data_IF_667100228102
#
_entry.id   IF_667100228102
#
_cell.length_a   1.000
_cell.length_b   1.000
_cell.length_c   1.000
_cell.angle_alpha   90.00
_cell.angle_beta   90.00
_cell.angle_gamma   90.00
#
_symmetry.space_group_name_H-M   'P 1'
#
loop_
_entity.id
_entity.type
_entity.pdbx_description
1 polymer ?
#
# COMPACT_ATOMS: atom_id res chain seq x y z
N UNK A 1 27.05 68.50 -59.50
CA UNK A 1 26.87 67.86 -57.95
C UNK A 1 25.82 67.10 -58.48
N UNK A 2 26.34 65.51 -58.61
CA UNK A 2 25.36 64.80 -58.61
C UNK A 2 25.19 63.42 -57.13
N UNK A 3 24.44 63.40 -56.55
CA UNK A 3 23.98 62.87 -55.17
C UNK A 3 23.43 60.78 -55.37
N UNK A 4 24.28 60.00 -55.11
CA UNK A 4 23.64 58.74 -55.28
C UNK A 4 22.50 58.53 -54.63
N UNK A 5 21.78 58.17 -55.47
CA UNK A 5 20.32 57.63 -54.34
C UNK A 5 20.45 56.13 -54.04
N UNK A 6 20.45 55.79 -52.76
CA UNK A 6 20.63 54.70 -51.81
C UNK A 6 19.22 53.76 -51.96
N UNK A 7 19.67 52.65 -52.72
CA UNK A 7 18.96 51.67 -52.82
C UNK A 7 18.54 50.37 -51.48
N UNK A 8 18.07 50.93 -51.09
CA UNK A 8 17.74 50.48 -49.67
C UNK A 8 17.20 48.71 -50.45
N UNK A 9 17.46 47.89 -50.10
CA UNK A 9 16.62 46.40 -50.27
C UNK A 9 16.29 45.82 -49.31
N UNK A 10 14.83 45.87 -48.97
CA UNK A 10 14.31 44.98 -47.84
C UNK A 10 14.43 43.69 -48.00
N UNK A 11 15.20 43.15 -47.04
CA UNK A 11 15.21 41.50 -46.61
C UNK A 11 13.83 41.41 -46.01
N UNK A 12 12.61 40.62 -46.71
CA UNK A 12 11.87 39.94 -45.94
C UNK A 12 12.22 38.66 -45.62
N UNK A 13 12.49 38.68 -43.64
CA UNK A 13 12.49 37.49 -43.65
C UNK A 13 11.05 36.55 -43.10
N UNK A 14 11.12 35.46 -43.90
CA UNK A 14 10.19 34.50 -43.67
C UNK A 14 10.63 33.85 -42.20
N UNK A 15 9.57 33.99 -41.46
CA UNK A 15 9.23 33.41 -39.54
C UNK A 15 8.76 32.29 -40.13
N UNK A 16 9.10 30.88 -40.41
CA UNK A 16 8.57 29.76 -40.72
C UNK A 16 7.88 28.94 -39.10
N UNK A 17 7.06 29.26 -38.57
CA UNK A 17 6.36 28.83 -37.61
C UNK A 17 6.51 27.54 -37.43
N UNK A 18 7.21 26.60 -37.36
CA UNK A 18 7.21 25.72 -36.91
C UNK A 18 6.16 24.76 -35.52
N UNK A 19 4.23 24.85 -36.07
CA UNK A 19 3.63 24.84 -34.93
C UNK A 19 4.20 23.25 -34.41
N UNK A 20 4.62 22.76 -33.50
CA UNK A 20 4.79 21.25 -33.04
C UNK A 20 3.69 20.93 -32.42
N UNK A 21 3.16 20.36 -33.28
CA UNK A 21 1.39 19.65 -32.76
C UNK A 21 2.41 18.49 -31.38
N UNK A 22 2.23 18.94 -30.17
CA UNK A 22 2.09 17.74 -29.57
C UNK A 22 1.34 16.93 -29.52
N UNK A 23 1.37 15.42 -29.80
CA UNK A 23 0.52 14.65 -29.42
C UNK A 23 0.41 14.27 -28.27
N UNK A 24 -0.45 14.94 -26.97
CA UNK A 24 -0.79 14.37 -26.23
C UNK A 24 -1.10 13.09 -26.16
N UNK A 25 -0.80 12.06 -25.66
CA UNK A 25 -1.23 10.79 -25.79
C UNK A 25 -1.95 10.63 -25.03
N UNK A 26 -3.40 10.30 -24.90
CA UNK A 26 -4.33 10.12 -23.97
C UNK A 26 -3.84 9.14 -22.58
N UNK A 27 -3.67 10.00 -21.57
CA UNK A 27 -3.31 8.60 -20.38
C UNK A 27 -3.85 7.60 -20.62
N UNK A 28 -2.89 6.45 -20.49
CA UNK A 28 -3.08 5.07 -20.56
C UNK A 28 -4.26 4.97 -19.42
N UNK A 29 -5.40 4.27 -19.82
CA UNK A 29 -6.84 4.19 -18.97
C UNK A 29 -5.97 2.95 -18.06
N UNK A 30 -5.61 3.27 -16.67
CA UNK A 30 -5.13 2.33 -15.75
C UNK A 30 -6.15 1.49 -15.95
N UNK A 31 -6.08 0.34 -16.07
CA UNK A 31 -7.17 -1.05 -15.82
C UNK A 31 -7.36 -0.95 -14.52
N UNK A 32 -8.51 -0.67 -14.36
CA UNK A 32 -8.92 -0.75 -12.64
C UNK A 32 -8.84 -2.41 -12.23
N UNK A 33 -7.83 -2.57 -11.60
CA UNK A 33 -7.57 -4.14 -10.96
C UNK A 33 -8.67 -4.34 -9.98
N UNK A 34 -9.16 -5.14 -10.31
CA UNK A 34 -10.59 -5.34 -9.82
C UNK A 34 -10.21 -6.84 -8.95
N UNK A 35 -8.68 -7.86 -9.09
CA UNK A 35 -8.33 -9.08 -8.54
C UNK A 35 -7.66 -8.71 -7.11
N UNK A 36 -8.32 -9.53 -6.02
CA UNK A 36 -7.82 -9.16 -4.49
C UNK A 36 -6.51 -10.01 -4.63
N UNK A 37 -5.33 -9.74 -3.93
CA UNK A 37 -4.29 -10.02 -3.43
C UNK A 37 -4.39 -11.44 -3.11
N UNK A 38 -3.82 -12.45 -3.12
CA UNK A 38 -3.72 -13.23 -2.56
C UNK A 38 -3.98 -13.67 -0.69
N UNK A 39 -5.18 -14.26 -0.55
CA UNK A 39 -5.25 -14.76 0.93
C UNK A 39 -4.10 -14.36 1.83
N UNK A 40 -4.34 -14.01 3.40
CA UNK A 40 -2.66 -14.46 3.73
C UNK A 40 -2.86 -15.61 4.63
N UNK A 41 -1.94 -16.33 4.49
CA UNK A 41 -1.32 -18.11 5.37
C UNK A 41 -1.08 -17.19 6.57
N UNK A 42 -1.52 -18.36 7.53
CA UNK A 42 -0.62 -18.10 9.19
C UNK A 42 0.28 -18.52 9.24
N UNK A 43 1.74 -17.76 9.49
CA UNK A 43 2.50 -18.42 10.11
C UNK A 43 3.15 -18.91 11.20
N UNK A 44 2.21 -17.53 12.43
CA UNK A 44 2.65 -17.61 13.07
C UNK A 44 1.33 -16.59 13.85
N UNK A 45 1.06 -16.92 15.35
CA UNK A 45 0.07 -16.11 15.91
C UNK A 45 -0.26 -16.42 17.10
N UNK A 46 0.11 -15.78 18.14
CA UNK A 46 0.23 -16.04 19.79
C UNK A 46 0.12 -14.91 20.14
N UNK A 47 -0.41 -14.86 21.85
CA UNK A 47 -1.06 -13.81 22.40
C UNK A 47 -0.38 -14.38 23.53
N UNK A 48 0.36 -12.98 24.24
CA UNK A 48 1.02 -12.87 25.58
C UNK A 48 0.33 -11.83 26.87
N UNK A 49 1.16 -11.99 27.33
CA UNK A 49 0.50 -10.95 29.23
C UNK A 49 0.19 -9.58 28.01
N UNK A 50 -0.66 -9.04 28.87
CA UNK A 50 -0.90 -7.21 28.77
C UNK A 50 -2.12 -7.78 27.19
N UNK A 51 -2.63 -8.28 26.89
CA UNK A 51 -3.72 -8.78 25.56
C UNK A 51 -2.41 -8.65 24.99
N UNK A 52 -1.15 -8.40 24.65
CA UNK A 52 -0.19 -8.59 23.11
C UNK A 52 -0.27 -9.76 22.40
N UNK A 53 -0.40 -9.38 21.35
CA UNK A 53 -0.74 -10.30 19.96
C UNK A 53 1.08 -10.12 18.94
N UNK A 54 1.67 -11.20 19.19
CA UNK A 54 2.56 -11.06 17.88
C UNK A 54 2.06 -11.92 16.48
N UNK A 55 2.30 -11.73 15.51
CA UNK A 55 1.80 -12.08 14.15
C UNK A 55 2.65 -11.94 13.25
N UNK A 56 2.94 -13.16 12.70
CA UNK A 56 4.08 -13.49 11.27
C UNK A 56 3.39 -14.09 10.48
N UNK A 57 2.87 -13.65 9.44
CA UNK A 57 2.01 -14.19 7.87
C UNK A 57 3.33 -13.91 6.72
N UNK A 58 3.20 -14.77 5.85
CA UNK A 58 4.16 -14.78 4.48
C UNK A 58 3.37 -13.51 3.78
N UNK A 59 4.44 -12.85 2.71
CA UNK A 59 3.74 -11.97 1.90
C UNK A 59 3.01 -12.69 0.97
N UNK A 60 1.79 -11.77 1.12
CA UNK A 60 0.95 -12.06 -0.37
C UNK A 60 1.20 -11.73 -1.37
N UNK A 61 0.63 -12.33 -2.49
CA UNK A 61 1.28 -11.39 -3.63
C UNK A 61 -0.08 -11.43 -4.79
N UNK A 62 0.09 -10.63 -5.75
CA UNK A 62 -1.04 -9.55 -6.12
C UNK A 62 -0.79 -9.56 -7.82
N UNK A 63 -1.41 -9.30 -8.77
CA UNK A 63 -0.83 -9.77 -10.23
C UNK A 63 -0.73 -7.95 -10.57
N UNK A 64 -1.20 -7.06 -10.19
CA UNK A 64 -0.99 -5.45 -10.45
C UNK A 64 0.04 -4.79 -9.23
N UNK A 65 -0.45 -5.36 -7.87
CA UNK A 65 -0.12 -4.50 -6.88
C UNK A 65 1.67 -5.16 -6.47
N UNK A 66 3.07 -4.59 -6.63
CA UNK A 66 3.88 -4.74 -6.01
C UNK A 66 3.82 -5.37 -4.56
N UNK A 67 4.72 -6.94 -4.38
CA UNK A 67 4.21 -7.59 -3.25
C UNK A 67 4.37 -6.47 -1.92
N UNK A 68 5.83 -5.41 -2.10
CA UNK A 68 6.00 -4.42 -0.91
C UNK A 68 5.07 -3.33 -1.07
N UNK A 69 3.72 -3.11 -1.22
CA UNK A 69 3.17 -2.47 -1.51
C UNK A 69 2.05 -2.54 -0.91
N UNK A 70 0.95 -4.15 -0.83
CA UNK A 70 0.14 -4.84 -0.76
C UNK A 70 0.66 -4.41 1.10
N UNK A 71 -0.80 -3.76 1.47
CA UNK A 71 -0.96 -3.49 2.90
C UNK A 71 -1.53 -4.91 3.62
N UNK A 72 -1.35 -5.19 4.85
CA UNK A 72 -1.78 -5.79 5.67
C UNK A 72 -2.99 -4.69 7.14
N UNK A 73 -4.16 -5.51 7.46
CA UNK A 73 -5.09 -5.20 8.31
C UNK A 73 -4.82 -6.45 9.26
N UNK A 74 -5.20 -5.96 10.57
CA UNK A 74 -5.26 -7.12 11.51
C UNK A 74 -7.01 -7.00 12.45
N UNK A 75 -7.38 -7.85 12.01
CA UNK A 75 -9.26 -7.87 12.72
C UNK A 75 -9.21 -9.01 13.89
N UNK A 76 -9.39 -8.62 15.16
CA UNK A 76 -9.81 -9.16 16.16
C UNK A 76 -11.23 -9.28 16.55
N UNK A 77 -11.94 -10.37 16.69
CA UNK A 77 -13.56 -9.89 16.81
C UNK A 77 -14.28 -9.09 15.90
N UNK A 78 -13.58 -9.01 14.65
CA UNK A 78 -14.38 -8.16 13.89
C UNK A 78 -13.63 -6.74 13.92
N UNK A 79 -13.14 -6.21 14.83
CA UNK A 79 -11.82 -4.85 15.34
C UNK A 79 -10.99 -4.97 14.63
N UNK A 80 -11.00 -3.71 13.63
CA UNK A 80 -9.83 -3.65 13.67
C UNK A 80 -8.53 -2.69 14.52
N UNK A 81 -7.53 -3.85 14.85
CA UNK A 81 -6.35 -3.44 15.76
C UNK A 81 -4.97 -3.33 15.40
N UNK A 82 -4.72 -2.95 14.17
CA UNK A 82 -3.90 -2.11 13.51
C UNK A 82 -3.68 -3.00 12.18
N UNK A 83 -2.30 -2.73 11.92
CA UNK A 83 -1.37 -2.85 10.48
C UNK A 83 -0.31 -4.03 10.93
N UNK A 84 -0.04 -4.59 9.89
CA UNK A 84 1.23 -5.79 9.81
C UNK A 84 2.51 -5.03 8.88
N UNK A 85 4.37 -4.80 9.25
CA UNK A 85 4.98 -4.39 8.68
C UNK A 85 5.49 -5.35 8.22
N UNK A 86 6.41 -4.99 7.01
CA UNK A 86 7.13 -5.94 6.64
C UNK A 86 8.54 -6.12 7.40
N UNK A 87 9.15 -7.03 7.24
CA UNK A 87 10.42 -7.43 8.75
C UNK A 87 11.34 -8.38 7.60
N UNK A 88 12.27 -8.06 6.83
CA UNK A 88 13.23 -9.00 6.18
C UNK A 88 13.47 -10.04 6.93
N UNK A 89 13.76 -10.25 8.16
CA UNK A 89 14.03 -11.38 8.88
C UNK A 89 13.35 -12.03 9.37
N UNK A 90 12.05 -12.04 8.95
CA UNK A 90 11.52 -12.85 8.76
C UNK A 90 10.69 -13.84 7.58
N UNK A 91 11.12 -13.17 6.87
CA UNK A 91 10.31 -13.53 4.95
C UNK A 91 8.96 -13.14 4.94
N UNK A 92 8.63 -12.49 5.42
CA UNK A 92 7.21 -11.86 5.91
C UNK A 92 6.69 -10.62 6.16
N UNK A 93 5.53 -10.33 6.88
CA UNK A 93 4.89 -9.21 7.51
C UNK A 93 5.04 -9.40 9.03
N UNK A 94 4.67 -8.63 9.81
CA UNK A 94 4.88 -8.63 11.37
C UNK A 94 4.64 -7.63 12.08
N UNK A 95 3.70 -7.92 13.07
CA UNK A 95 3.30 -6.75 14.40
C UNK A 95 2.94 -7.53 15.92
N UNK A 96 3.25 -6.30 16.14
CA UNK A 96 3.15 -6.60 17.59
C UNK A 96 1.69 -5.48 18.21
N UNK A 97 0.73 -6.36 18.24
CA UNK A 97 -0.79 -5.56 18.60
C UNK A 97 -0.93 -6.02 19.60
N UNK A 98 -2.41 -5.63 20.38
CA UNK A 98 -3.34 -5.65 21.28
C UNK A 98 -4.25 -6.26 20.93
N UNK A 99 -4.49 -7.29 21.34
CA UNK A 99 -6.35 -7.48 21.63
C UNK A 99 -6.88 -7.06 21.90
N UNK A 100 -8.53 -7.08 21.44
CA UNK A 100 -9.32 -6.49 22.13
C UNK A 100 -10.23 -6.78 23.85
N UNK A 101 -10.02 -7.87 23.67
CA UNK A 101 -10.48 -8.50 25.14
C UNK A 101 -9.14 -9.67 25.89
N UNK A 102 -9.67 -10.25 27.16
CA UNK A 102 -9.11 -11.07 27.48
C UNK A 102 -9.81 -12.43 26.93
N UNK A 103 -8.94 -14.14 27.23
CA UNK A 103 -9.63 -15.04 26.58
C UNK A 103 -9.36 -15.00 24.97
N UNK A 104 -10.22 -16.05 24.99
CA UNK A 104 -10.29 -16.34 23.24
C UNK A 104 -10.86 -14.87 22.53
N UNK A 105 -9.88 -14.82 21.37
CA UNK A 105 -10.09 -14.10 20.11
C UNK A 105 -10.19 -14.20 18.99
N UNK A 106 -11.23 -14.47 18.28
CA UNK A 106 -11.15 -14.49 16.54
C UNK A 106 -10.00 -13.70 15.53
N UNK A 107 -8.94 -14.36 15.07
CA UNK A 107 -8.26 -13.10 14.82
C UNK A 107 -8.28 -13.38 13.02
N UNK A 108 -7.88 -12.47 12.33
CA UNK A 108 -8.05 -12.45 11.17
C UNK A 108 -7.22 -11.52 10.37
N UNK A 109 -6.48 -11.85 8.98
CA UNK A 109 -5.27 -11.07 8.87
C UNK A 109 -6.28 -10.43 7.58
N UNK A 110 -6.19 -9.33 6.77
CA UNK A 110 -6.72 -9.09 5.58
C UNK A 110 -5.26 -8.43 4.77
N UNK A 111 -4.87 -8.71 3.46
CA UNK A 111 -4.37 -8.46 2.60
C UNK A 111 -4.88 -7.60 1.56
N UNK A 112 -4.67 -5.89 1.27
CA UNK A 112 -4.93 -4.84 0.64
C UNK A 112 -4.63 -4.68 -0.45
N UNK A 113 -4.72 -4.72 -2.07
CA UNK A 113 -3.78 -3.99 -2.84
C UNK A 113 -4.00 -2.28 -2.79
N UNK A 114 -3.46 -2.10 -3.99
CA UNK A 114 -3.28 -0.42 -4.39
C UNK A 114 -4.39 0.22 -4.65
N UNK A 115 -5.43 -0.86 -5.10
CA UNK A 115 -6.61 -0.71 -5.55
C UNK A 115 -7.97 -0.83 -4.58
N UNK A 116 -7.55 -1.35 -3.69
CA UNK A 116 -8.40 -1.27 -2.47
C UNK A 116 -9.02 -2.45 -2.56
N UNK A 117 -8.90 -3.79 -3.03
CA UNK A 117 -9.50 -5.00 -3.78
C UNK A 117 -8.55 -5.57 -2.57
N UNK A 118 -9.64 -6.69 -1.12
CA UNK A 118 -9.42 -7.39 -0.39
C UNK A 118 -9.14 -8.93 -0.20
N UNK A 119 -8.37 -9.19 0.65
CA UNK A 119 -8.71 -11.12 0.78
C UNK A 119 -8.07 -11.04 2.31
N UNK A 120 -8.65 -12.39 2.96
CA UNK A 120 -9.10 -12.51 4.57
C UNK A 120 -7.98 -14.22 4.52
N UNK A 121 -7.38 -14.08 5.60
CA UNK A 121 -7.27 -15.39 5.90
C UNK A 121 -8.46 -16.04 6.59
N UNK A 122 -8.02 -17.34 6.59
CA UNK A 122 -9.20 -18.67 7.48
C UNK A 122 -8.44 -17.39 9.28
N UNK A 123 -9.85 -17.38 9.67
CA UNK A 123 -9.43 -16.63 11.37
C UNK A 123 -8.79 -18.16 12.15
N UNK A 124 -8.11 -17.24 13.27
CA UNK A 124 -7.60 -18.68 14.11
C UNK A 124 -7.91 -17.91 15.15
N UNK A 125 -7.93 -18.92 16.17
CA UNK A 125 -8.31 -18.40 17.96
C UNK A 125 -7.33 -18.37 18.48
N UNK A 126 -6.74 -16.88 19.01
CA UNK A 126 -5.90 -16.45 20.02
C UNK A 126 -6.46 -16.63 21.21
N UNK A 127 -5.50 -16.58 22.68
CA UNK A 127 -5.92 -16.59 23.81
C UNK A 127 -5.35 -15.00 24.19
N UNK A 128 -6.05 -14.18 24.86
CA UNK A 128 -5.35 -12.69 25.40
C UNK A 128 -5.22 -13.06 26.94
N UNK A 129 -4.26 -12.99 27.51
CA UNK A 129 -3.99 -13.15 28.40
C UNK A 129 -4.11 -11.21 28.98
N UNK A 130 -4.72 -11.20 30.67
CA UNK A 130 -4.56 -9.85 31.13
C UNK A 130 -3.84 -10.49 32.48
N UNK A 131 -3.13 -9.10 33.00
CA UNK A 131 -2.62 -9.75 34.26
C UNK A 131 -2.25 -8.48 34.95
N UNK A 132 -3.21 -8.06 36.37
CA UNK A 132 -3.23 -6.75 37.06
C UNK A 132 -2.13 -6.15 36.83
N UNK A 133 -2.21 -4.48 36.78
CA UNK A 133 -0.75 -3.61 36.40
C UNK A 133 -0.36 -3.90 35.26
N UNK A 134 -1.18 -4.49 34.26
CA UNK A 134 -1.28 -3.99 32.68
C UNK A 134 -1.88 -2.67 32.28
N UNK A 135 -0.96 -1.53 31.76
CA UNK A 135 -1.40 -0.29 31.24
C UNK A 135 -1.83 -0.51 29.62
N UNK A 136 -2.96 -1.03 29.30
CA UNK A 136 -2.78 -1.06 27.59
C UNK A 136 -2.48 0.31 26.92
N UNK A 137 -1.71 0.56 26.25
CA UNK A 137 -1.25 1.70 25.43
C UNK A 137 -0.09 2.12 25.69
N UNK A 138 1.03 1.53 26.34
CA UNK A 138 2.39 2.68 26.31
C UNK A 138 3.69 1.07 25.72
N UNK A 139 3.53 1.01 24.59
CA UNK A 139 4.99 0.97 23.73
C UNK A 139 5.48 1.84 23.12
#
# INVERSE_FOLDING_TARGET
>A
MSQPRIVRKLTVAAVALLSALFLVAPPASASTDTTPPSAPVWGYAQGFQCLMLIIIVPRSTDNVTPQAQIRYRVLANGVDIGGLVDQDAYAGVTGILHLVQPGANSVVVQAVDQAGNRSSSRPVSVWGYYTPGCTPGHL
#
